data_IF_605610915048
#
_entry.id   IF_605610915048
#
_cell.length_a   1.000
_cell.length_b   1.000
_cell.length_c   1.000
_cell.angle_alpha   90.00
_cell.angle_beta   90.00
_cell.angle_gamma   90.00
#
_symmetry.space_group_name_H-M   'P 1'
#
loop_
_entity.id
_entity.type
_entity.pdbx_description
1 polymer ?
#
# COMPACT_ATOMS: atom_id res chain seq x y z
N UNK A 1 -8.84 -17.89 13.71
CA UNK A 1 -10.53 -16.99 13.19
C UNK A 1 -9.71 -15.78 12.56
N UNK A 2 -9.87 -15.28 11.00
CA UNK A 2 -9.48 -14.44 10.04
C UNK A 2 -10.00 -13.28 10.73
N UNK A 3 -9.76 -12.14 11.54
CA UNK A 3 -9.92 -11.32 11.44
C UNK A 3 -10.32 -10.22 10.34
N UNK A 4 -11.05 -9.82 10.08
CA UNK A 4 -11.88 -8.52 8.71
C UNK A 4 -11.02 -7.81 9.22
N UNK A 5 -9.34 -7.26 8.18
CA UNK A 5 -9.29 -6.34 9.18
C UNK A 5 -9.58 -5.05 8.33
N UNK A 6 -10.31 -4.25 10.21
CA UNK A 6 -10.75 -3.14 9.75
C UNK A 6 -10.25 -2.11 8.84
N UNK A 7 -9.02 -1.69 8.48
CA UNK A 7 -8.27 -1.44 7.90
C UNK A 7 -7.33 -1.54 7.03
N UNK A 8 -7.51 -1.04 5.68
CA UNK A 8 -5.90 -2.03 4.81
C UNK A 8 -5.49 -0.28 4.88
N UNK A 9 -3.72 -0.45 4.76
CA UNK A 9 -2.95 0.21 4.64
C UNK A 9 -2.29 0.38 3.10
N UNK A 10 -2.79 1.20 2.62
CA UNK A 10 -2.32 1.42 1.19
C UNK A 10 -1.50 2.87 0.57
N UNK A 11 0.13 2.36 0.51
CA UNK A 11 1.20 3.66 0.18
C UNK A 11 1.16 3.73 -1.19
N UNK A 12 1.03 5.21 -1.60
CA UNK A 12 0.44 5.48 -2.90
C UNK A 12 1.80 6.60 -2.97
N UNK A 13 2.79 6.26 -3.61
CA UNK A 13 3.30 7.18 -4.97
C UNK A 13 3.16 8.15 -5.53
N UNK A 14 1.57 8.36 -5.69
CA UNK A 14 0.72 8.68 -6.77
C UNK A 14 0.31 9.42 -6.04
N UNK A 15 -0.11 10.93 -5.99
CA UNK A 15 -0.78 11.98 -5.51
C UNK A 15 -2.11 12.44 -6.18
N UNK A 16 -3.37 11.69 -5.95
CA UNK A 16 -4.88 11.94 -6.92
C UNK A 16 -5.51 11.97 -5.58
N UNK A 17 -6.47 13.03 -5.74
CA UNK A 17 -7.53 13.66 -4.68
C UNK A 17 -8.35 12.38 -5.47
N UNK A 18 -8.56 12.35 -6.47
CA UNK A 18 -9.77 11.45 -7.13
C UNK A 18 -9.71 9.97 -6.37
N UNK A 19 -8.99 9.24 -5.87
CA UNK A 19 -8.92 8.21 -5.44
C UNK A 19 -9.28 7.94 -4.10
N UNK A 20 -9.63 9.05 -3.38
CA UNK A 20 -10.48 9.30 -1.93
C UNK A 20 -11.60 9.17 -2.49
N UNK A 21 -11.97 9.20 -3.58
CA UNK A 21 -13.66 8.89 -3.85
C UNK A 21 -13.95 7.14 -3.93
N UNK A 22 -12.75 6.91 -4.98
CA UNK A 22 -12.84 5.39 -4.74
C UNK A 22 -12.72 4.84 -3.80
N UNK A 23 -11.97 5.05 -2.70
CA UNK A 23 -12.03 4.39 -1.18
C UNK A 23 -12.94 4.52 -0.77
N UNK A 24 -13.14 6.09 -0.34
CA UNK A 24 -14.81 6.13 0.34
C UNK A 24 -15.87 4.45 -0.56
N UNK A 25 -15.94 4.62 -1.83
CA UNK A 25 -17.02 3.62 -2.60
C UNK A 25 -16.66 2.39 -2.36
N UNK A 26 -15.49 1.92 -2.29
CA UNK A 26 -14.53 0.93 -1.53
C UNK A 26 -15.32 0.54 0.12
N UNK A 27 -14.93 1.35 1.09
CA UNK A 27 -15.35 1.54 2.23
C UNK A 27 -16.61 1.59 2.55
N UNK A 28 -17.43 1.93 1.75
CA UNK A 28 -18.85 1.84 1.70
C UNK A 28 -19.03 0.49 1.29
N UNK A 29 -18.81 0.00 0.35
CA UNK A 29 -18.96 -1.25 -0.42
C UNK A 29 -18.73 -2.56 0.79
N UNK A 30 -17.20 -2.73 1.20
CA UNK A 30 -16.95 -3.59 2.11
C UNK A 30 -16.95 -3.27 3.51
N UNK A 31 -17.13 -1.97 4.03
CA UNK A 31 -16.95 -1.53 5.13
C UNK A 31 -15.00 -1.83 5.72
N UNK A 32 -14.12 -2.30 4.92
CA UNK A 32 -12.87 -1.65 5.36
C UNK A 32 -12.53 -0.32 5.02
N UNK A 33 -11.94 0.34 6.12
CA UNK A 33 -11.51 1.21 5.98
C UNK A 33 -10.26 2.01 5.53
N UNK A 34 -9.89 2.42 4.44
CA UNK A 34 -8.36 2.45 3.92
C UNK A 34 -7.49 3.34 4.56
N UNK A 35 -6.48 3.24 5.29
CA UNK A 35 -5.26 4.37 5.36
C UNK A 35 -4.52 4.57 4.28
N UNK A 36 -4.46 5.65 3.52
CA UNK A 36 -3.94 6.13 2.30
C UNK A 36 -2.77 6.80 2.95
N UNK A 37 -1.43 5.80 2.84
CA UNK A 37 -0.08 6.90 2.85
C UNK A 37 0.26 7.04 1.23
N UNK A 38 0.31 8.71 1.01
CA UNK A 38 1.12 9.56 0.21
C UNK A 38 1.98 9.90 0.47
N UNK A 39 3.14 9.56 0.35
CA UNK A 39 4.76 10.17 0.23
C UNK A 39 5.34 9.87 -0.97
N UNK A 40 6.65 9.98 -1.23
CA UNK A 40 7.65 9.81 -2.72
C UNK A 40 7.87 8.56 -2.42
N UNK A 41 8.33 7.95 -3.50
CA UNK A 41 8.31 6.66 -3.74
C UNK A 41 9.71 5.96 -2.76
N UNK A 42 10.68 6.97 -3.33
CA UNK A 42 12.43 6.66 -2.23
C UNK A 42 11.88 6.70 -0.62
N UNK A 43 10.92 7.64 -0.30
CA UNK A 43 10.16 7.61 1.44
C UNK A 43 9.68 6.29 1.89
N UNK A 44 8.62 6.02 0.56
CA UNK A 44 7.67 4.81 1.21
C UNK A 44 8.61 3.12 0.85
N UNK A 45 9.81 3.29 0.00
CA UNK A 45 10.63 2.25 -0.11
C UNK A 45 11.15 2.29 0.56
N UNK A 46 12.29 3.48 1.59
CA UNK A 46 12.75 3.70 3.19
C UNK A 46 12.26 2.71 3.82
N UNK A 47 10.46 3.82 3.87
CA UNK A 47 9.73 3.16 5.32
C UNK A 47 9.16 1.50 5.46
N UNK A 48 9.22 1.50 3.93
CA UNK A 48 8.88 -0.32 4.04
C UNK A 48 9.86 -1.18 4.30
N UNK A 49 10.60 -0.62 4.30
CA UNK A 49 12.58 -1.24 4.42
C UNK A 49 12.43 -1.03 6.17
N UNK A 50 12.17 0.06 6.31
CA UNK A 50 12.28 0.47 8.03
C UNK A 50 11.41 -0.62 8.79
N UNK A 51 10.06 -0.37 8.21
CA UNK A 51 9.06 -0.86 9.07
C UNK A 51 9.04 -2.58 8.93
N UNK A 52 9.26 -3.16 7.57
CA UNK A 52 10.04 -4.43 7.77
C UNK A 52 8.08 -5.51 7.09
N UNK A 53 8.08 -6.44 8.09
CA UNK A 53 7.01 -7.28 8.34
C UNK A 53 6.23 -6.95 9.42
N UNK A 54 6.56 -5.48 10.21
CA UNK A 54 5.50 -4.30 11.25
C UNK A 54 4.89 -3.81 10.29
N UNK A 55 5.34 -3.24 9.09
CA UNK A 55 4.80 -2.03 8.03
C UNK A 55 3.19 -2.38 7.88
N UNK A 56 2.82 -1.25 8.14
CA UNK A 56 1.20 -1.23 8.29
C UNK A 56 0.48 -0.76 7.10
N UNK A 57 1.74 -1.34 6.23
CA UNK A 57 1.35 -1.22 4.41
C UNK A 57 1.20 -2.42 4.13
N UNK A 58 -0.50 -2.85 3.68
CA UNK A 58 -0.65 -4.10 2.94
C UNK A 58 -0.81 -3.72 1.29
N UNK A 59 -0.31 -2.66 0.87
CA UNK A 59 -0.59 -2.60 -0.45
C UNK A 59 0.46 -1.33 -1.05
N UNK A 60 1.39 -1.40 -1.79
CA UNK A 60 2.17 -0.45 -2.17
C UNK A 60 2.24 -0.14 -3.58
N UNK A 61 1.62 1.27 -4.10
CA UNK A 61 1.64 1.82 -5.33
C UNK A 61 2.44 2.68 -5.69
N UNK A 62 3.35 2.20 -6.58
CA UNK A 62 3.85 3.33 -7.08
C UNK A 62 4.33 3.51 -8.70
N UNK A 63 4.56 4.87 -8.93
CA UNK A 63 4.44 5.03 -10.17
C UNK A 63 5.92 4.50 -11.57
N UNK A 64 6.58 4.44 -10.89
CA UNK A 64 8.02 3.96 -11.74
C UNK A 64 8.36 2.59 -11.25
N UNK A 65 8.34 1.84 -12.49
CA UNK A 65 8.75 0.27 -12.86
C UNK A 65 10.04 -0.23 -12.38
N UNK A 66 10.85 0.73 -12.73
CA UNK A 66 12.13 0.17 -12.03
C UNK A 66 11.98 0.62 -10.65
N UNK A 67 11.38 0.94 -9.45
CA UNK A 67 11.20 1.08 -8.25
C UNK A 67 10.71 -0.10 -7.58
N UNK A 68 9.35 -0.38 -8.45
CA UNK A 68 8.95 -1.49 -8.05
C UNK A 68 9.80 -2.62 -8.46
N UNK A 69 10.88 -3.01 -9.43
CA UNK A 69 11.55 -3.54 -9.61
C UNK A 69 12.95 -3.92 -8.39
N UNK A 70 13.61 -2.46 -8.39
CA UNK A 70 14.14 -2.62 -6.82
C UNK A 70 13.43 -3.30 -6.07
N UNK A 71 12.33 -2.60 -5.02
CA UNK A 71 11.76 -3.36 -4.09
C UNK A 71 11.28 -4.79 -4.57
N UNK A 72 11.14 -5.15 -5.18
CA UNK A 72 11.09 -6.81 -5.73
C UNK A 72 12.34 -7.56 -5.28
N UNK A 73 13.40 -6.97 -5.84
CA UNK A 73 14.67 -7.56 -5.45
C UNK A 73 15.29 -7.44 -3.89
N UNK A 74 14.60 -6.17 -3.41
CA UNK A 74 14.91 -5.93 -2.19
C UNK A 74 14.08 -7.20 -1.19
N UNK A 75 13.10 -8.03 -1.86
CA UNK A 75 12.19 -9.26 -0.99
C UNK A 75 11.07 -8.80 -0.58
N UNK A 76 10.79 -6.98 -0.53
CA UNK A 76 9.79 -6.32 -0.21
C UNK A 76 8.00 -6.78 -0.18
N UNK A 77 7.93 -7.81 -1.50
CA UNK A 77 7.00 -7.91 -1.61
C UNK A 77 6.62 -9.40 -1.56
N UNK A 78 5.50 -9.69 -0.96
CA UNK A 78 4.91 -11.17 -0.49
C UNK A 78 4.33 -11.48 -2.32
N UNK A 79 4.70 -12.54 -2.54
CA UNK A 79 4.56 -13.37 -3.49
C UNK A 79 2.64 -13.48 -3.73
N UNK A 80 2.08 -12.92 -4.29
CA UNK A 80 0.40 -13.17 -4.52
C UNK A 80 0.11 -14.30 -4.95
N UNK A 81 -0.78 -15.23 -4.54
CA UNK A 81 -1.59 -16.67 -5.32
C UNK A 81 -2.46 -15.93 -6.30
N UNK A 82 -2.53 -16.50 -7.74
CA UNK A 82 -3.88 -16.01 -8.22
C UNK A 82 -4.45 -17.41 -8.27
#
# INVERSE_FOLDING_TARGET
MPSLADEIGVYSGRHYNSDQQLYKQFTAKTGIKVKLLEAKDDALIERLRSEGDNSPADVLVLVDAARLVRAAELGLFQRTRS
#
